data_IF_090119648995
#
_entry.id   IF_090119648995
#
_cell.length_a   1.000
_cell.length_b   1.000
_cell.length_c   1.000
_cell.angle_alpha   90.00
_cell.angle_beta   90.00
_cell.angle_gamma   90.00
#
_symmetry.space_group_name_H-M   'P 1'
#
loop_
_entity.id
_entity.type
_entity.pdbx_description
1 polymer ?
#
# COMPACT_ATOMS: atom_id res chain seq x y z
N UNK A 1 16.63 -37.78 50.75
CA UNK A 1 17.70 -36.94 50.80
C UNK A 1 17.22 -36.08 49.73
N UNK A 2 16.76 -34.31 50.56
CA UNK A 2 16.04 -33.47 49.80
C UNK A 2 17.46 -32.37 49.11
N UNK A 3 16.86 -32.05 48.13
CA UNK A 3 17.90 -30.93 47.54
C UNK A 3 16.87 -29.34 47.67
N UNK A 4 17.33 -28.64 48.31
CA UNK A 4 16.95 -27.62 48.74
C UNK A 4 17.40 -26.83 47.87
N UNK A 5 16.46 -26.74 46.41
CA UNK A 5 17.22 -24.83 45.18
C UNK A 5 17.18 -23.73 46.41
N UNK A 6 18.18 -23.19 46.29
CA UNK A 6 18.89 -21.97 46.96
C UNK A 6 18.21 -20.77 45.67
N UNK A 7 17.01 -19.93 46.24
CA UNK A 7 16.21 -19.17 46.25
C UNK A 7 17.22 -17.57 46.03
N UNK A 8 17.57 -17.18 45.30
CA UNK A 8 18.38 -16.09 44.97
C UNK A 8 17.46 -14.52 45.62
N UNK A 9 17.88 -14.19 46.62
CA UNK A 9 17.56 -12.82 47.35
C UNK A 9 17.89 -11.64 47.04
N UNK A 10 17.15 -11.41 45.76
CA UNK A 10 17.00 -9.76 44.98
C UNK A 10 16.46 -9.28 46.06
N UNK A 11 15.50 -9.57 46.43
CA UNK A 11 14.82 -8.33 47.69
C UNK A 11 15.35 -8.49 48.66
N UNK A 12 16.59 -8.94 49.30
CA UNK A 12 17.78 -8.79 50.15
C UNK A 12 18.18 -7.74 49.85
N UNK A 13 19.02 -6.86 48.57
CA UNK A 13 20.00 -6.39 48.17
C UNK A 13 18.99 -5.08 48.51
N UNK A 14 17.54 -4.40 48.04
CA UNK A 14 16.91 -4.00 48.12
C UNK A 14 16.54 -3.41 49.56
N UNK A 15 16.65 -4.03 50.35
CA UNK A 15 16.68 -3.28 52.34
C UNK A 15 17.81 -3.43 52.69
N UNK A 16 18.80 -3.86 52.10
CA UNK A 16 20.24 -3.29 52.73
C UNK A 16 20.30 -1.37 52.32
N UNK A 17 19.95 -1.74 51.39
CA UNK A 17 20.44 -0.06 50.33
C UNK A 17 19.25 0.91 51.21
N UNK A 18 18.62 1.09 51.78
CA UNK A 18 17.52 2.19 52.63
C UNK A 18 18.03 2.11 54.05
N UNK A 19 18.92 1.98 55.00
CA UNK A 19 19.22 2.08 55.98
C UNK A 19 20.62 2.82 56.06
N UNK A 20 21.23 3.71 54.95
CA UNK A 20 22.47 4.86 54.80
C UNK A 20 21.59 6.06 54.01
N UNK A 21 20.49 6.37 54.37
CA UNK A 21 19.96 8.10 54.78
C UNK A 21 20.38 8.46 55.62
N UNK A 22 21.42 8.66 56.43
CA UNK A 22 21.69 10.13 57.68
C UNK A 22 21.73 10.94 57.28
N UNK A 23 21.35 11.11 55.91
CA UNK A 23 21.80 12.86 55.16
C UNK A 23 20.53 13.92 55.63
N UNK A 24 20.02 14.18 56.85
CA UNK A 24 18.95 15.50 56.77
C UNK A 24 19.01 15.87 57.74
N UNK A 25 20.57 16.15 57.50
CA UNK A 25 21.30 17.09 58.57
C UNK A 25 21.91 18.51 57.98
N UNK A 26 22.38 18.14 56.56
CA UNK A 26 23.09 18.84 56.05
C UNK A 26 22.28 19.78 54.60
N UNK A 27 20.73 19.76 54.62
CA UNK A 27 20.29 20.69 53.90
C UNK A 27 19.72 21.86 54.45
N UNK A 28 20.25 22.30 55.37
CA UNK A 28 19.63 23.51 56.04
C UNK A 28 21.04 24.87 55.80
N UNK A 29 21.79 24.42 55.21
CA UNK A 29 23.18 25.33 55.23
C UNK A 29 23.45 25.57 53.77
N UNK A 30 22.85 25.51 53.05
CA UNK A 30 22.72 25.81 51.01
C UNK A 30 21.83 26.79 51.32
N UNK A 31 21.97 27.95 50.97
CA UNK A 31 21.28 28.90 50.24
C UNK A 31 20.67 28.67 49.24
N UNK A 32 19.31 29.25 48.58
CA UNK A 32 18.96 28.71 47.51
C UNK A 32 19.73 29.40 46.38
N UNK A 33 20.55 29.01 45.37
CA UNK A 33 21.12 29.54 44.28
C UNK A 33 19.61 30.16 43.25
N UNK A 34 19.63 31.30 43.23
CA UNK A 34 18.75 32.07 42.47
C UNK A 34 18.79 31.43 40.98
N UNK A 35 17.41 31.20 40.55
CA UNK A 35 17.26 30.56 39.48
C UNK A 35 17.77 31.50 38.44
N UNK A 36 19.04 30.99 37.84
CA UNK A 36 19.50 31.15 36.70
C UNK A 36 18.41 30.79 35.95
N UNK A 37 17.23 32.00 35.08
CA UNK A 37 16.37 32.03 34.00
C UNK A 37 16.55 30.83 33.16
N UNK A 38 15.47 29.30 33.61
CA UNK A 38 15.47 28.33 32.60
C UNK A 38 15.34 28.91 31.19
N UNK A 39 16.01 28.94 30.14
CA UNK A 39 15.48 29.72 28.62
C UNK A 39 13.87 29.00 28.70
N UNK A 40 12.63 29.88 28.24
CA UNK A 40 11.92 29.21 28.19
C UNK A 40 12.09 28.64 26.12
N UNK A 41 12.12 27.51 26.34
CA UNK A 41 12.17 26.52 25.52
C UNK A 41 10.26 26.89 25.46
N UNK A 42 10.49 27.83 24.16
CA UNK A 42 9.32 27.79 23.23
C UNK A 42 9.67 26.67 22.52
N UNK A 43 9.17 25.56 22.56
CA UNK A 43 8.22 24.64 22.02
C UNK A 43 7.44 24.91 20.88
N UNK A 44 8.38 25.37 19.98
CA UNK A 44 7.50 25.92 18.53
C UNK A 44 7.32 24.28 18.61
N UNK A 45 5.74 24.11 18.64
CA UNK A 45 4.82 22.67 18.10
C UNK A 45 5.06 22.96 16.52
N UNK A 46 6.23 22.86 15.63
CA UNK A 46 6.16 22.12 14.61
C UNK A 46 5.73 21.16 14.22
N UNK A 47 4.19 21.10 14.14
CA UNK A 47 3.10 19.97 14.05
C UNK A 47 4.38 19.21 12.61
N UNK A 48 4.25 17.75 13.32
CA UNK A 48 5.05 16.63 12.45
C UNK A 48 4.57 16.62 11.39
N UNK A 49 4.42 17.04 10.30
CA UNK A 49 3.78 17.29 9.10
C UNK A 49 3.73 15.72 9.12
N UNK A 50 2.25 14.87 8.53
CA UNK A 50 2.21 14.05 8.87
C UNK A 50 2.70 13.06 7.43
N UNK A 51 3.02 12.27 7.96
CA UNK A 51 3.91 11.33 6.40
C UNK A 51 2.64 11.50 5.54
N UNK A 52 2.87 11.68 3.99
CA UNK A 52 1.53 11.17 3.12
C UNK A 52 0.59 9.64 3.41
N UNK A 53 -0.41 9.43 3.27
CA UNK A 53 -1.02 8.39 3.13
C UNK A 53 -1.18 7.63 1.62
N UNK A 54 -0.74 7.42 0.84
CA UNK A 54 -0.96 7.09 -0.51
C UNK A 54 -2.07 6.17 -0.58
N UNK A 55 -2.64 6.75 -1.63
CA UNK A 55 -4.10 6.07 -2.26
C UNK A 55 -4.47 5.99 -3.84
N UNK A 56 -5.36 5.33 -4.45
CA UNK A 56 -5.95 5.27 -5.97
C UNK A 56 -6.98 5.14 -5.91
N UNK A 57 -7.80 6.10 -5.83
CA UNK A 57 -9.06 6.16 -7.34
C UNK A 57 -8.96 5.63 -8.51
N UNK A 58 -9.98 4.65 -9.12
CA UNK A 58 -10.29 3.84 -10.48
C UNK A 58 -11.69 4.12 -11.06
N UNK A 59 -12.06 5.33 -11.43
CA UNK A 59 -13.03 5.30 -12.17
C UNK A 59 -13.09 4.28 -13.45
N UNK A 60 -14.33 3.64 -12.82
CA UNK A 60 -14.68 2.56 -14.25
C UNK A 60 -15.51 3.03 -14.97
N UNK A 61 -16.61 4.28 -15.11
CA UNK A 61 -17.11 4.74 -16.21
C UNK A 61 -16.29 5.40 -16.94
N UNK A 62 -15.09 6.52 -16.22
CA UNK A 62 -14.93 6.92 -17.49
C UNK A 62 -13.35 5.81 -18.16
N UNK A 63 -13.13 4.73 -17.64
CA UNK A 63 -12.08 3.74 -18.39
C UNK A 63 -13.08 3.54 -20.39
N UNK A 64 -11.98 4.04 -21.28
CA UNK A 64 -12.35 3.45 -22.49
C UNK A 64 -11.54 1.87 -22.60
N UNK A 65 -10.38 1.43 -21.76
CA UNK A 65 -10.24 0.20 -22.58
C UNK A 65 -8.54 0.37 -23.05
N UNK A 66 -8.61 1.65 -23.62
CA UNK A 66 -7.11 2.12 -24.08
C UNK A 66 -5.35 1.35 -23.60
N UNK A 67 -5.34 0.91 -22.67
CA UNK A 67 -4.50 0.26 -22.13
C UNK A 67 -2.77 1.37 -22.14
N UNK A 68 -2.73 2.39 -22.35
CA UNK A 68 -1.82 3.18 -22.05
C UNK A 68 -1.12 3.51 -20.40
N UNK A 69 -1.93 3.09 -19.93
CA UNK A 69 -1.57 3.20 -18.72
C UNK A 69 -1.05 1.83 -18.56
N UNK A 70 -1.26 0.53 -18.91
CA UNK A 70 -0.44 -0.49 -18.58
C UNK A 70 0.70 -0.30 -19.62
N UNK A 71 0.95 0.33 -20.95
CA UNK A 71 2.07 0.19 -21.60
C UNK A 71 3.13 1.27 -21.20
N UNK A 72 2.51 2.96 -20.53
CA UNK A 72 3.23 3.45 -19.87
C UNK A 72 4.06 3.03 -18.21
N UNK A 73 3.57 2.49 -17.80
CA UNK A 73 3.64 1.17 -16.41
C UNK A 73 5.00 0.70 -16.74
N UNK A 74 4.70 -0.14 -18.31
CA UNK A 74 5.55 -1.28 -18.63
C UNK A 74 7.26 -0.16 -18.99
N UNK A 75 6.99 0.93 -19.80
CA UNK A 75 7.89 1.99 -19.96
C UNK A 75 8.53 2.59 -18.64
N UNK A 76 8.20 3.14 -17.70
CA UNK A 76 8.66 4.08 -16.57
C UNK A 76 9.18 2.97 -15.90
N UNK A 77 8.63 1.49 -15.33
CA UNK A 77 9.29 0.49 -14.54
C UNK A 77 10.09 -0.62 -14.94
N UNK A 78 10.55 -0.96 -16.30
CA UNK A 78 11.17 -1.64 -16.85
C UNK A 78 10.87 -2.40 -17.36
N UNK A 79 9.46 -2.86 -16.78
CA UNK A 79 8.68 -4.33 -16.70
C UNK A 79 9.18 -4.95 -17.95
N UNK A 80 9.15 -6.43 -18.00
CA UNK A 80 9.36 -6.90 -18.82
C UNK A 80 8.44 -6.68 -20.25
N UNK A 81 8.79 -6.90 -21.76
CA UNK A 81 7.51 -6.70 -22.46
C UNK A 81 6.76 -7.63 -22.95
N UNK A 82 7.02 -9.25 -22.65
CA UNK A 82 6.35 -9.89 -22.87
C UNK A 82 4.73 -10.15 -22.22
N UNK A 83 4.26 -10.80 -23.18
CA UNK A 83 2.52 -10.29 -22.83
C UNK A 83 2.13 -10.86 -21.57
N UNK A 84 2.77 -11.20 -20.54
CA UNK A 84 2.16 -12.01 -19.14
C UNK A 84 2.57 -11.21 -18.09
N UNK A 85 3.15 -10.28 -18.31
CA UNK A 85 4.31 -9.63 -16.98
C UNK A 85 3.46 -8.01 -16.72
N UNK A 86 2.59 -7.99 -15.73
CA UNK A 86 1.69 -6.27 -15.48
C UNK A 86 1.91 -6.36 -14.15
N UNK A 87 2.27 -5.09 -14.18
CA UNK A 87 2.39 -4.07 -12.78
C UNK A 87 0.73 -3.23 -12.83
N UNK A 88 0.30 -3.14 -13.34
CA UNK A 88 -0.79 -2.70 -13.96
C UNK A 88 -1.27 -3.28 -15.69
N UNK A 89 -2.61 -3.53 -15.43
CA UNK A 89 -3.36 -3.94 -17.08
C UNK A 89 -4.61 -3.62 -16.78
N UNK A 90 -5.74 -3.44 -18.04
CA UNK A 90 -7.20 -3.54 -17.95
C UNK A 90 -7.67 -5.22 -18.89
N UNK A 91 -8.89 -4.80 -17.57
CA UNK A 91 -9.98 -6.19 -18.13
C UNK A 91 -10.93 -5.66 -18.68
N UNK A 92 -11.65 -5.91 -19.69
CA UNK A 92 -12.37 -5.85 -20.34
C UNK A 92 -13.87 -7.16 -19.66
N UNK A 93 -15.02 -6.82 -19.34
CA UNK A 93 -15.81 -6.98 -18.73
C UNK A 93 -17.63 -7.19 -19.83
N UNK A 94 -17.45 -8.48 -20.30
CA UNK A 94 -18.76 -8.67 -21.23
C UNK A 94 -19.39 -9.27 -20.45
N UNK A 95 -20.91 -8.73 -20.17
CA UNK A 95 -21.90 -9.82 -20.20
C UNK A 95 -22.87 -9.86 -20.76
N UNK A 96 -23.09 -11.08 -20.98
CA UNK A 96 -23.97 -11.70 -22.06
C UNK A 96 -25.71 -11.37 -21.76
N UNK A 97 -26.49 -11.22 -22.58
CA UNK A 97 -28.14 -11.38 -22.27
C UNK A 97 -28.04 -12.92 -21.68
N UNK A 98 -27.65 -13.89 -21.32
CA UNK A 98 -27.79 -15.10 -21.18
C UNK A 98 -27.25 -15.55 -19.49
N UNK A 99 -26.52 -13.87 -19.21
CA UNK A 99 -25.97 -13.98 -18.09
C UNK A 99 -24.59 -14.49 -17.64
N UNK A 100 -23.83 -14.85 -18.72
CA UNK A 100 -22.60 -15.50 -18.83
C UNK A 100 -21.64 -13.99 -18.54
N UNK A 101 -20.84 -13.90 -18.08
CA UNK A 101 -19.49 -13.14 -18.02
C UNK A 101 -18.36 -13.71 -18.24
N UNK A 102 -17.78 -13.13 -19.51
CA UNK A 102 -16.41 -12.93 -20.02
C UNK A 102 -15.70 -12.25 -20.10
N UNK A 103 -14.19 -12.44 -19.43
CA UNK A 103 -13.20 -12.05 -18.73
C UNK A 103 -12.29 -11.62 -20.11
N UNK A 104 -11.87 -10.68 -20.66
CA UNK A 104 -10.50 -10.77 -21.41
C UNK A 104 -9.86 -9.38 -20.84
N UNK A 105 -8.32 -10.06 -20.92
CA UNK A 105 -7.40 -8.81 -21.07
C UNK A 105 -6.00 -9.31 -21.94
N UNK A 106 -6.27 -9.25 -23.14
CA UNK A 106 -5.18 -9.36 -24.01
C UNK A 106 -4.18 -8.92 -24.51
N UNK A 107 -2.98 -9.31 -23.47
CA UNK A 107 -2.07 -7.85 -23.41
C UNK A 107 -2.00 -6.90 -22.74
N UNK A 108 -2.21 -7.23 -21.63
CA UNK A 108 -3.17 -6.26 -19.97
C UNK A 108 -3.88 -5.20 -20.67
N UNK A 109 -4.40 -5.27 -22.04
CA UNK A 109 -4.94 -3.89 -22.94
C UNK A 109 -4.04 -3.17 -23.25
N UNK A 110 -3.15 -3.45 -23.50
CA UNK A 110 -2.03 -2.70 -24.56
C UNK A 110 -2.83 -2.98 -26.16
N UNK A 111 -2.50 -1.80 -26.76
CA UNK A 111 -2.82 -1.48 -27.95
C UNK A 111 -4.90 -1.38 -27.94
N UNK A 112 -5.56 -1.46 -27.00
CA UNK A 112 -6.83 -1.64 -26.75
C UNK A 112 -7.54 -2.90 -26.73
N UNK A 113 -8.73 -2.31 -26.07
CA UNK A 113 -9.28 -3.71 -25.77
C UNK A 113 -10.11 -4.26 -26.98
N UNK A 114 -10.21 -5.12 -28.03
CA UNK A 114 -11.25 -5.40 -29.09
C UNK A 114 -12.58 -6.45 -28.44
N UNK A 115 -14.03 -5.99 -29.04
CA UNK A 115 -14.71 -6.89 -28.76
C UNK A 115 -14.46 -8.50 -29.15
N UNK A 116 -14.80 -9.05 -28.61
CA UNK A 116 -14.75 -10.63 -29.22
C UNK A 116 -16.08 -11.04 -28.62
N UNK A 117 -17.23 -10.90 -28.64
CA UNK A 117 -18.93 -10.83 -28.66
C UNK A 117 -19.39 -10.21 -29.19
N UNK A 118 -20.72 -10.84 -30.37
CA UNK A 118 -21.33 -10.57 -30.97
C UNK A 118 -22.11 -9.48 -30.65
N UNK A 119 -22.14 -8.06 -30.77
CA UNK A 119 -23.36 -7.18 -30.33
C UNK A 119 -24.39 -7.70 -29.89
N UNK A 120 -25.29 -8.21 -30.65
CA UNK A 120 -26.34 -8.53 -30.17
C UNK A 120 -26.59 -9.75 -29.02
N UNK A 121 -25.57 -10.54 -28.42
CA UNK A 121 -25.47 -11.09 -27.45
C UNK A 121 -25.14 -10.04 -26.00
N UNK A 122 -24.80 -9.58 -26.07
CA UNK A 122 -23.93 -8.22 -24.90
C UNK A 122 -25.15 -7.77 -24.38
N UNK A 123 -25.58 -7.79 -23.23
CA UNK A 123 -26.10 -7.14 -22.23
C UNK A 123 -25.43 -5.66 -21.91
N UNK A 124 -23.81 -5.66 -21.24
CA UNK A 124 -23.41 -4.72 -21.03
C UNK A 124 -21.74 -5.33 -20.76
N UNK A 125 -21.14 -4.06 -21.38
CA UNK A 125 -19.48 -4.27 -21.49
C UNK A 125 -18.59 -2.65 -20.86
N UNK A 126 -17.81 -2.93 -20.34
CA UNK A 126 -17.11 -1.97 -19.32
C UNK A 126 -15.53 -2.73 -18.71
N UNK A 127 -14.77 -1.74 -18.69
CA UNK A 127 -13.49 -1.79 -18.51
C UNK A 127 -12.78 -1.80 -17.32
N UNK A 128 -11.93 -2.51 -16.46
CA UNK A 128 -11.81 -2.34 -15.36
C UNK A 128 -10.06 -2.43 -15.19
N UNK A 129 -9.70 -1.14 -14.87
CA UNK A 129 -8.42 -1.55 -14.77
C UNK A 129 -7.85 -1.90 -13.07
N UNK A 130 -7.08 -2.76 -13.18
CA UNK A 130 -6.15 -3.65 -12.08
C UNK A 130 -4.63 -3.35 -11.81
N UNK A 131 -4.34 -3.16 -10.81
CA UNK A 131 -3.18 -3.28 -10.13
C UNK A 131 -2.73 -3.37 -8.49
N UNK A 132 -1.76 -3.66 -8.63
CA UNK A 132 -1.45 -3.88 -6.84
C UNK A 132 -2.43 -2.59 -5.74
N UNK A 133 -3.39 -3.81 -4.99
CA UNK A 133 -4.43 -2.77 -4.31
C UNK A 133 -3.35 -1.96 -2.89
N UNK A 134 -1.94 -2.41 -2.47
CA UNK A 134 -1.50 -1.98 -1.72
C UNK A 134 -1.92 -1.85 -0.13
N UNK A 135 -2.85 -3.09 0.34
CA UNK A 135 -3.34 -3.47 1.25
C UNK A 135 -2.23 -2.84 2.49
N UNK A 136 -3.38 -2.40 3.49
CA UNK A 136 -3.04 -2.29 4.91
C UNK A 136 -2.34 -3.65 5.79
N UNK A 137 -3.45 -4.67 5.37
CA UNK A 137 -2.90 -5.83 5.81
C UNK A 137 -2.84 -6.90 4.54
N UNK A 138 -1.64 -6.60 4.09
CA UNK A 138 -1.09 -7.60 3.32
C UNK A 138 -0.90 -8.64 3.31
N UNK A 139 -1.66 -9.92 2.86
CA UNK A 139 -1.42 -11.07 3.07
C UNK A 139 0.47 -11.33 2.56
N UNK A 140 0.47 -11.17 1.09
CA UNK A 140 1.73 -11.18 0.81
C UNK A 140 3.09 -10.33 1.81
N UNK A 141 2.82 -9.36 2.26
CA UNK A 141 4.12 -8.86 3.11
C UNK A 141 3.91 -10.32 4.60
N UNK A 142 3.04 -10.87 4.96
CA UNK A 142 2.92 -11.99 6.05
C UNK A 142 3.23 -12.85 5.64
N UNK A 143 3.42 -13.18 4.32
CA UNK A 143 3.93 -14.88 3.48
C UNK A 143 5.51 -14.27 3.43
N UNK A 144 6.11 -13.68 3.65
CA UNK A 144 7.16 -13.17 2.84
C UNK A 144 8.43 -13.65 3.83
N UNK A 145 9.56 -14.66 3.59
CA UNK A 145 9.67 -14.94 5.06
C UNK A 145 11.19 -14.29 5.22
N UNK A 146 11.10 -13.83 4.64
CA UNK A 146 12.64 -12.69 4.86
C UNK A 146 12.27 -11.54 4.92
N UNK A 147 11.67 -11.47 4.82
CA UNK A 147 11.05 -9.23 5.20
C UNK A 147 10.84 -8.96 4.14
N UNK A 148 11.24 -9.04 2.38
CA UNK A 148 11.37 -8.40 1.43
C UNK A 148 10.59 -7.61 1.32
N UNK A 149 9.24 -8.03 1.42
CA UNK A 149 8.04 -7.40 1.06
C UNK A 149 7.63 -6.64 2.43
N UNK A 150 7.85 -5.07 2.12
CA UNK A 150 7.31 -4.81 3.45
C UNK A 150 6.08 -3.41 3.28
N UNK A 151 5.94 -2.56 3.71
CA UNK A 151 5.23 -1.60 3.59
C UNK A 151 5.54 -0.44 3.80
N UNK A 152 5.86 0.85 3.47
CA UNK A 152 6.58 1.73 3.83
C UNK A 152 5.64 3.01 4.14
N UNK A 153 6.26 3.76 5.74
CA UNK A 153 5.78 4.78 6.18
C UNK A 153 4.45 5.85 5.79
N UNK A 154 4.41 5.73 4.36
CA UNK A 154 3.57 5.92 3.41
C UNK A 154 2.12 5.43 3.20
N UNK A 155 2.54 4.14 3.33
CA UNK A 155 1.39 3.27 3.18
C UNK A 155 2.07 2.45 1.75
N UNK A 156 2.90 2.66 1.22
CA UNK A 156 3.02 1.94 -0.12
C UNK A 156 3.50 0.18 0.40
N UNK A 157 3.48 -0.65 -0.04
CA UNK A 157 3.81 -1.95 -0.61
C UNK A 157 5.38 -2.10 -1.29
N UNK A 158 5.94 -2.18 -1.13
CA UNK A 158 6.91 -2.22 -1.83
C UNK A 158 7.79 -3.72 -1.45
N UNK A 159 8.97 -4.22 -2.31
CA UNK A 159 10.27 -5.40 -2.32
C UNK A 159 11.29 -4.83 -2.67
N UNK A 160 11.87 -5.43 -1.73
CA UNK A 160 13.61 -5.01 -1.32
C UNK A 160 13.82 -5.87 -2.12
N UNK A 161 14.50 -5.88 -3.74
CA UNK A 161 15.10 -6.75 -4.11
C UNK A 161 16.24 -7.47 -4.19
N UNK A 162 17.13 -6.45 -2.83
CA UNK A 162 18.29 -7.11 -2.36
C UNK A 162 17.88 -8.49 -1.27
N UNK A 163 16.93 -8.23 -0.38
CA UNK A 163 16.70 -9.37 0.32
C UNK A 163 15.58 -10.45 -0.39
N UNK A 164 14.89 -10.24 -1.47
CA UNK A 164 14.00 -11.06 -1.98
C UNK A 164 14.61 -12.59 -2.63
N UNK A 165 14.19 -13.86 -1.80
CA UNK A 165 14.98 -14.69 -2.64
C UNK A 165 14.26 -15.65 -3.90
N UNK A 166 13.64 -15.23 -4.16
CA UNK A 166 12.56 -15.24 -5.12
C UNK A 166 11.59 -17.12 -4.94
N UNK A 167 10.93 -16.95 -3.67
CA UNK A 167 10.34 -17.88 -3.32
C UNK A 167 8.71 -18.33 -3.88
N UNK A 168 8.45 -16.93 -4.20
CA UNK A 168 7.55 -17.02 -5.24
C UNK A 168 5.69 -17.31 -3.92
N UNK A 169 5.90 -17.01 -1.96
CA UNK A 169 4.83 -16.96 -1.33
C UNK A 169 4.08 -15.68 -1.62
N UNK A 170 5.23 -14.82 -1.64
CA UNK A 170 3.58 -13.25 -1.80
C UNK A 170 3.00 -13.33 -2.97
N UNK A 171 3.17 -14.00 -4.32
CA UNK A 171 2.49 -14.40 -5.45
C UNK A 171 1.55 -15.04 -5.09
N UNK A 172 1.82 -16.33 -4.32
CA UNK A 172 0.31 -17.17 -4.28
C UNK A 172 -0.47 -16.25 -3.41
N UNK A 173 -0.07 -16.04 -2.53
CA UNK A 173 -0.49 -15.41 -1.21
C UNK A 173 -1.92 -13.85 -1.51
N UNK A 174 -1.31 -13.37 -2.80
CA UNK A 174 -2.04 -12.21 -3.70
C UNK A 174 -3.07 -12.37 -3.75
N UNK A 175 -4.21 -12.04 -3.43
CA UNK A 175 -5.80 -12.59 -3.75
C UNK A 175 -6.16 -12.11 -5.07
N UNK A 176 -5.34 -11.05 -5.08
CA UNK A 176 -5.35 -10.00 -6.57
C UNK A 176 -4.87 -10.48 -7.77
N UNK A 177 -4.15 -11.17 -7.69
CA UNK A 177 -3.10 -11.82 -8.97
C UNK A 177 -2.38 -10.77 -9.47
N UNK A 178 -1.85 -9.46 -8.81
CA UNK A 178 -1.28 -8.03 -8.87
C UNK A 178 0.62 -8.91 -9.03
N UNK A 179 1.22 -10.02 -8.30
CA UNK A 179 2.52 -9.84 -8.92
C UNK A 179 2.61 -11.14 -8.87
N UNK A 180 3.87 -10.53 -9.68
CA UNK A 180 4.43 -11.94 -10.49
C UNK A 180 6.22 -12.17 -10.28
N UNK A 181 6.54 -13.25 -11.03
CA UNK A 181 8.16 -13.17 -11.04
C UNK A 181 9.20 -12.76 -12.47
N UNK A 182 9.77 -11.75 -11.69
CA UNK A 182 10.31 -11.08 -12.69
C UNK A 182 11.09 -11.67 -13.39
N UNK A 183 11.10 -12.38 -14.90
CA UNK A 183 12.18 -13.43 -15.72
C UNK A 183 13.40 -12.75 -15.78
N UNK A 184 13.71 -11.56 -15.52
CA UNK A 184 15.14 -10.68 -15.34
C UNK A 184 15.67 -11.09 -14.34
N UNK A 185 15.35 -10.35 -13.49
CA UNK A 185 16.08 -10.10 -11.90
C UNK A 185 15.74 -11.17 -11.16
N UNK A 186 14.81 -12.29 -11.28
CA UNK A 186 14.24 -13.40 -10.60
C UNK A 186 13.64 -12.91 -9.17
N UNK A 187 13.41 -11.93 -9.27
CA UNK A 187 12.71 -11.60 -7.49
C UNK A 187 11.30 -11.00 -8.05
N UNK A 188 10.24 -11.01 -6.85
CA UNK A 188 9.03 -10.69 -6.68
C UNK A 188 8.49 -9.69 -7.45
N UNK A 189 8.10 -9.17 -8.51
CA UNK A 189 7.32 -7.66 -9.20
C UNK A 189 6.15 -7.48 -9.00
N UNK A 190 5.49 -6.09 -8.88
CA UNK A 190 4.11 -5.40 -8.70
C UNK A 190 4.40 -3.88 -8.50
N UNK A 191 3.42 -3.48 -8.57
CA UNK A 191 2.92 -2.13 -8.61
C UNK A 191 3.63 -1.58 -7.75
N UNK A 192 4.42 -0.18 -7.77
CA UNK A 192 4.92 0.41 -6.01
C UNK A 192 4.13 1.67 -6.45
N UNK A 193 3.26 1.85 -6.74
CA UNK A 193 2.66 3.55 -7.10
C UNK A 193 4.06 4.38 -7.84
N UNK A 194 4.69 3.88 -8.58
CA UNK A 194 6.00 4.70 -8.86
C UNK A 194 6.46 5.35 -7.84
N UNK A 195 6.88 4.74 -7.02
CA UNK A 195 7.83 5.09 -5.72
C UNK A 195 8.55 6.16 -6.03
N UNK A 196 9.38 5.79 -6.83
CA UNK A 196 10.85 6.79 -7.51
C UNK A 196 10.13 8.21 -7.68
N UNK A 197 8.97 8.17 -8.28
CA UNK A 197 8.27 9.12 -9.10
C UNK A 197 7.27 10.02 -7.72
N UNK A 198 7.02 9.34 -7.05
CA UNK A 198 6.10 10.16 -6.02
C UNK A 198 6.67 10.71 -5.03
N UNK A 199 7.98 10.06 -4.69
CA UNK A 199 8.62 10.74 -3.95
C UNK A 199 9.73 12.04 -4.18
N UNK A 200 9.22 12.25 -5.53
CA UNK A 200 9.79 13.59 -6.09
C UNK A 200 8.85 14.94 -6.56
N UNK A 201 7.61 14.32 -5.93
CA UNK A 201 6.12 14.77 -6.23
C UNK A 201 5.51 14.74 -7.75
N UNK A 202 5.89 13.87 -8.44
CA UNK A 202 5.57 13.41 -9.54
C UNK A 202 3.95 12.55 -9.42
N UNK A 203 3.08 12.50 -10.04
CA UNK A 203 2.74 11.64 -10.30
C UNK A 203 2.98 10.09 -10.99
N UNK A 204 2.24 9.15 -10.44
CA UNK A 204 2.72 7.62 -10.74
C UNK A 204 2.12 7.78 -12.85
N UNK A 205 3.08 7.25 -13.39
CA UNK A 205 3.02 6.94 -15.04
C UNK A 205 1.45 6.67 -15.59
N UNK A 206 1.08 5.79 -14.86
CA UNK A 206 -0.56 5.15 -15.21
C UNK A 206 -1.25 6.12 -15.09
N UNK A 207 -1.16 7.66 -14.19
CA UNK A 207 -2.24 8.58 -14.27
C UNK A 207 -1.84 9.36 -14.54
N UNK A 208 -0.58 9.87 -15.06
CA UNK A 208 -0.47 11.00 -16.09
C UNK A 208 -0.99 10.57 -17.59
N UNK A 209 -0.68 9.28 -17.66
CA UNK A 209 -1.24 8.46 -19.57
C UNK A 209 -2.30 8.56 -19.38
N UNK A 210 -3.77 8.78 -18.63
CA UNK A 210 -4.64 8.47 -18.93
C UNK A 210 -5.47 9.52 -18.88
N UNK A 211 -6.42 9.49 -20.53
CA UNK A 211 -6.58 10.46 -21.40
C UNK A 211 -8.07 10.99 -21.04
N UNK A 212 -8.46 10.02 -19.89
CA UNK A 212 -10.19 10.17 -19.48
C UNK A 212 -9.80 10.32 -18.00
N UNK A 213 -8.88 10.65 -17.35
CA UNK A 213 -8.90 10.58 -15.77
C UNK A 213 -9.30 9.51 -15.25
N UNK A 214 -9.97 8.30 -15.71
CA UNK A 214 -9.89 7.42 -15.01
C UNK A 214 -9.13 6.61 -13.65
N UNK A 215 -7.87 7.43 -13.58
CA UNK A 215 -6.82 7.08 -12.56
C UNK A 215 -6.43 8.57 -11.60
N UNK A 216 -6.96 8.51 -10.40
CA UNK A 216 -6.76 9.36 -9.63
C UNK A 216 -5.78 9.00 -8.65
N UNK A 217 -4.64 9.71 -8.22
CA UNK A 217 -3.92 9.70 -6.94
C UNK A 217 -3.64 10.40 -6.01
N UNK A 218 -3.44 10.43 -4.82
CA UNK A 218 -3.32 11.17 -4.01
C UNK A 218 -3.20 10.92 -2.54
N UNK A 219 -3.16 11.93 -1.53
CA UNK A 219 -2.90 11.70 -0.25
C UNK A 219 -4.34 11.40 0.87
N UNK A 220 -4.44 10.06 0.93
CA UNK A 220 -5.61 10.39 1.95
C UNK A 220 -5.67 11.54 2.86
N UNK A 221 -4.90 11.62 3.52
CA UNK A 221 -4.56 12.70 4.97
C UNK A 221 -5.10 13.48 4.89
N UNK A 222 -4.71 14.28 3.04
CA UNK A 222 -4.89 15.46 2.79
C UNK A 222 -6.13 15.91 2.20
N UNK A 223 -7.04 16.69 3.19
CA UNK A 223 -9.08 17.13 2.62
C UNK A 223 -8.79 17.92 0.89
N UNK A 224 -7.50 18.45 0.75
CA UNK A 224 -7.57 19.07 -0.29
C UNK A 224 -7.02 18.35 -1.65
N UNK A 225 -6.81 16.95 -1.26
CA UNK A 225 -6.45 16.27 -2.57
C UNK A 225 -7.55 15.80 -3.44
N UNK A 226 -7.36 15.42 -4.70
CA UNK A 226 -8.07 15.20 -5.88
C UNK A 226 -8.63 13.44 -5.58
N UNK A 227 -7.81 13.00 -4.96
CA UNK A 227 -8.58 11.23 -4.30
C UNK A 227 -9.87 11.74 -3.53
N UNK A 228 -9.34 12.33 -2.28
CA UNK A 228 -9.92 12.39 -1.50
C UNK A 228 -11.28 13.08 -1.95
N UNK A 229 -11.67 14.23 -2.79
CA UNK A 229 -12.85 14.53 -3.14
C UNK A 229 -13.22 13.53 -4.50
N UNK A 230 -12.56 12.70 -4.97
CA UNK A 230 -13.43 11.40 -5.64
C UNK A 230 -14.03 10.69 -4.76
N UNK A 231 -13.38 10.54 -3.62
CA UNK A 231 -13.81 9.07 -2.78
C UNK A 231 -15.17 9.95 -1.87
N UNK A 232 -15.16 11.28 -1.77
CA UNK A 232 -16.57 12.14 -1.39
C UNK A 232 -17.78 12.15 -2.32
N UNK A 233 -17.58 12.47 -3.12
CA UNK A 233 -17.91 12.53 -4.37
C UNK A 233 -18.77 11.36 -5.16
N UNK A 234 -18.11 10.46 -4.83
CA UNK A 234 -18.77 8.88 -5.80
C UNK A 234 -18.48 7.83 -4.53
N UNK A 235 -19.62 7.19 -5.00
CA UNK A 235 -20.05 5.54 -3.97
C UNK A 235 -18.57 4.57 -4.88
N UNK A 236 -17.81 4.71 -4.27
CA UNK A 236 -16.46 3.52 -4.20
C UNK A 236 -16.68 2.33 -3.27
N UNK A 237 -16.15 1.54 -4.12
CA UNK A 237 -15.80 0.29 -3.30
C UNK A 237 -14.62 -0.53 -3.56
N UNK A 238 -13.99 -1.04 -2.89
CA UNK A 238 -12.86 -2.23 -3.10
C UNK A 238 -12.93 -3.35 -3.68
N UNK A 239 -12.23 -4.08 -4.35
CA UNK A 239 -11.97 -5.39 -4.92
C UNK A 239 -12.04 -6.46 -3.49
N UNK A 240 -12.89 -7.58 -3.62
CA UNK A 240 -13.18 -8.27 -2.58
C UNK A 240 -13.12 -8.14 -1.55
N UNK A 241 -13.98 -7.65 -0.81
CA UNK A 241 -14.03 -6.72 0.50
C UNK A 241 -14.29 -7.68 2.15
N UNK A 242 -14.64 -8.87 1.46
CA UNK A 242 -14.86 -9.82 2.14
C UNK A 242 -13.43 -10.24 2.77
N UNK A 243 -12.56 -10.23 1.81
CA UNK A 243 -10.96 -10.70 2.73
C UNK A 243 -10.38 -9.53 3.07
N UNK A 244 -10.66 -8.63 3.97
CA UNK A 244 -10.54 -7.87 4.50
C UNK A 244 -9.08 -7.10 4.56
N UNK A 245 -8.83 -6.91 3.78
CA UNK A 245 -7.02 -6.48 3.39
C UNK A 245 -6.92 -5.14 3.73
N UNK A 246 -8.18 -4.52 3.84
CA UNK A 246 -8.29 -2.83 3.68
C UNK A 246 -6.95 -1.95 2.46
N UNK A 247 -8.05 -2.34 1.49
CA UNK A 247 -7.01 -1.65 0.12
C UNK A 247 -6.89 -0.45 0.41
N UNK A 248 -6.36 0.39 -0.38
CA UNK A 248 -6.10 1.44 -1.02
C UNK A 248 -6.08 2.30 -2.18
N UNK A 249 -7.11 1.27 -2.71
CA UNK A 249 -7.27 1.33 -4.35
C UNK A 249 -8.88 1.43 -4.14
N UNK A 250 -9.88 2.38 -4.84
CA UNK A 250 -11.03 2.34 -4.69
C UNK A 250 -11.47 2.46 -6.07
N UNK A 251 -12.73 2.14 -6.35
CA UNK A 251 -13.34 2.10 -7.52
C UNK A 251 -14.56 2.61 -7.69
N UNK A 252 -15.10 3.36 -8.82
CA UNK A 252 -16.02 3.90 -8.75
C UNK A 252 -16.91 3.00 -9.64
N UNK A 253 -17.99 3.15 -9.66
CA UNK A 253 -18.71 1.96 -10.94
C UNK A 253 -18.50 0.52 -10.81
N UNK A 254 -17.58 0.19 -9.73
CA UNK A 254 -17.76 -1.40 -9.66
C UNK A 254 -18.91 -2.31 -9.31
N UNK A 255 -19.11 -3.13 -10.29
CA UNK A 255 -20.24 -4.12 -10.06
C UNK A 255 -19.93 -5.67 -9.69
N UNK A 256 -21.33 -6.48 -9.06
CA UNK A 256 -20.59 -7.39 -8.47
C UNK A 256 -20.15 -8.64 -9.48
N UNK A 257 -20.32 -8.31 -10.84
CA UNK A 257 -19.35 -9.76 -11.43
C UNK A 257 -17.99 -9.52 -11.78
N UNK A 258 -17.27 -8.57 -11.24
CA UNK A 258 -15.96 -8.20 -10.73
C UNK A 258 -15.62 -9.04 -9.65
N UNK A 259 -14.54 -10.02 -9.86
CA UNK A 259 -14.30 -10.84 -8.80
C UNK A 259 -12.63 -10.42 -8.70
#
# INVERSE_FOLDING_TARGET
MGTERKINNRRKFFQTSAALVGGTLLYSLIKPFETLAQPKEEETKKEKAELPLWGMGVDIEKCIGCGKCAEACKIENNVPKEPFYFRTWVEQYTVKNDGEVKIESPNGGIGGLKQSVADEDIFKSFMVPKLCNHCTKAPCVQACPVGATFISPEGVVLVDETYCIGCSYCIQACPYGARFMNPITKVADKCTFCYHRINKGLQPACVEVCPTNARIFGNLRDKESDLVAFLQENPTQVLKPHLNTHSRVFYNGLTSEVK
#
